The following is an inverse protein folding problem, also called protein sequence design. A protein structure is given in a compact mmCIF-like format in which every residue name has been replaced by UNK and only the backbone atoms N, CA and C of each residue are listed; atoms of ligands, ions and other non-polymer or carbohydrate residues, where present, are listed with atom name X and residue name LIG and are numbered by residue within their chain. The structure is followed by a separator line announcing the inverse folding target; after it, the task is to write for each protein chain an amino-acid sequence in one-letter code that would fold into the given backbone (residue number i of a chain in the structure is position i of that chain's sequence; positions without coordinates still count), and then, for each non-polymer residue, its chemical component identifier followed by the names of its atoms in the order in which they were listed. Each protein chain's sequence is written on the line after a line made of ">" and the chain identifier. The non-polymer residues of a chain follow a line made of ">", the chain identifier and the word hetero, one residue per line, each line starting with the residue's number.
data_IF_605390936445
#
_entry.id   IF_605390936445
#
_cell.length_a   1.000
_cell.length_b   1.000
_cell.length_c   1.000
_cell.angle_alpha   90.00
_cell.angle_beta   90.00
_cell.angle_gamma   90.00
#
_symmetry.space_group_name_H-M   'P 1'
#
loop_
_entity.id
_entity.type
_entity.pdbx_description
1 polymer ?
#
# COMPACT_ATOMS: atom_id res chain seq x y z
N UNK A 1 10.35 -21.87 19.48
CA UNK A 1 10.31 -23.12 19.12
C UNK A 1 11.26 -23.45 18.44
N UNK A 2 11.76 -22.87 17.35
CA UNK A 2 13.58 -23.35 16.49
C UNK A 2 14.88 -22.50 17.37
N UNK A 3 14.28 -21.53 18.21
CA UNK A 3 15.56 -20.83 18.59
C UNK A 3 16.13 -22.11 19.98
N UNK A 4 15.25 -22.81 20.67
CA UNK A 4 15.64 -23.43 21.84
C UNK A 4 16.03 -25.05 21.63
N UNK A 5 16.16 -25.13 20.39
CA UNK A 5 17.20 -26.66 19.95
C UNK A 5 18.30 -26.36 19.29
N UNK A 6 18.86 -25.07 18.52
CA UNK A 6 19.81 -24.88 18.38
C UNK A 6 20.75 -24.48 19.22
N UNK A 7 20.61 -23.80 20.63
CA UNK A 7 21.82 -23.53 21.30
C UNK A 7 21.84 -24.26 22.68
N UNK A 8 21.05 -25.56 22.97
CA UNK A 8 21.46 -26.14 24.17
C UNK A 8 21.88 -27.59 23.66
N UNK A 9 21.47 -28.39 23.01
CA UNK A 9 21.73 -29.66 22.74
C UNK A 9 22.46 -30.32 21.44
N UNK A 10 22.92 -29.49 20.81
CA UNK A 10 23.91 -29.80 19.76
C UNK A 10 23.62 -31.20 18.87
N UNK A 11 22.68 -31.42 18.79
CA UNK A 11 21.50 -32.14 17.72
C UNK A 11 21.72 -31.21 16.27
N UNK A 12 22.98 -31.21 15.76
CA UNK A 12 22.93 -30.76 14.40
C UNK A 12 22.47 -31.73 13.17
N UNK A 13 22.06 -32.67 13.44
CA UNK A 13 21.41 -34.28 12.37
C UNK A 13 20.03 -34.04 12.33
N UNK A 14 19.45 -33.18 12.68
CA UNK A 14 18.08 -33.78 12.66
C UNK A 14 16.97 -32.81 11.50
N UNK A 15 17.75 -31.77 11.51
CA UNK A 15 17.16 -30.43 10.49
C UNK A 15 17.34 -30.06 9.29
N UNK A 16 18.03 -31.18 8.64
CA UNK A 16 18.51 -30.91 6.88
C UNK A 16 17.66 -31.54 6.28
N UNK A 17 16.29 -32.04 6.45
CA UNK A 17 15.48 -32.69 5.30
C UNK A 17 14.08 -32.53 5.72
N UNK A 18 13.42 -31.43 6.61
CA UNK A 18 12.18 -30.76 6.58
C UNK A 18 12.15 -29.89 5.44
N UNK A 19 11.71 -30.46 4.23
CA UNK A 19 11.12 -30.02 3.24
C UNK A 19 10.18 -28.90 3.51
N UNK A 20 9.78 -27.68 3.87
CA UNK A 20 9.09 -27.00 4.15
C UNK A 20 8.21 -26.94 3.64
N UNK A 21 6.81 -27.72 3.16
CA UNK A 21 6.01 -26.96 2.07
C UNK A 21 5.79 -25.71 1.50
N UNK A 22 6.24 -25.97 0.55
CA UNK A 22 5.67 -24.32 -0.20
C UNK A 22 4.34 -23.89 0.12
N UNK A 23 4.23 -23.04 0.93
CA UNK A 23 3.08 -22.26 1.24
C UNK A 23 2.68 -21.84 -0.50
N UNK A 24 1.57 -21.86 -0.92
CA UNK A 24 0.66 -21.68 -2.17
C UNK A 24 0.72 -19.89 -1.60
N UNK A 25 1.05 -19.04 -2.57
CA UNK A 25 1.19 -17.66 -2.71
C UNK A 25 -0.35 -17.26 -2.90
N UNK A 26 -1.14 -17.17 -2.10
CA UNK A 26 -2.44 -17.12 -2.51
C UNK A 26 -2.24 -15.29 -2.75
N UNK A 27 -2.84 -14.80 -3.69
CA UNK A 27 -2.76 -13.50 -4.31
C UNK A 27 -2.83 -12.51 -2.87
N UNK A 28 -2.54 -11.49 -2.65
CA UNK A 28 -3.12 -10.96 -1.78
C UNK A 28 -4.13 -10.59 -1.71
N UNK A 29 -5.02 -10.61 -0.40
CA UNK A 29 -6.42 -9.88 -0.43
C UNK A 29 -6.79 -8.50 -0.40
N UNK A 30 -6.80 -7.44 -2.10
CA UNK A 30 -6.96 -5.91 -1.70
C UNK A 30 -8.16 -5.49 -1.41
N UNK A 31 -8.67 -4.13 -0.80
CA UNK A 31 -9.52 -3.47 -0.91
C UNK A 31 -9.70 -2.54 -1.70
N UNK A 32 -11.37 -2.68 -3.09
CA UNK A 32 -11.20 -1.84 -4.27
C UNK A 32 -11.80 -0.36 -3.63
N UNK A 33 -11.07 0.46 -4.97
CA UNK A 33 -11.41 1.89 -4.58
C UNK A 33 -12.92 1.81 -4.02
N UNK A 34 -13.87 1.62 -4.31
CA UNK A 34 -15.48 1.56 -3.99
C UNK A 34 -15.46 0.99 -2.15
N UNK A 35 -14.83 -0.14 -2.01
CA UNK A 35 -14.73 -0.58 -0.49
C UNK A 35 -13.98 0.36 0.49
N UNK A 36 -12.33 0.87 -0.33
CA UNK A 36 -12.10 2.30 0.45
C UNK A 36 -13.33 3.66 1.11
N UNK A 37 -13.67 3.73 -0.50
CA UNK A 37 -14.85 5.03 0.03
C UNK A 37 -15.76 4.53 1.07
N UNK A 38 -16.30 3.42 0.87
CA UNK A 38 -17.55 2.93 1.87
C UNK A 38 -16.81 3.39 3.39
N UNK A 39 -15.03 2.42 3.27
CA UNK A 39 -15.11 2.35 4.80
C UNK A 39 -13.98 3.87 5.28
N UNK A 40 -13.78 4.73 4.59
CA UNK A 40 -13.70 5.98 4.92
C UNK A 40 -15.01 6.29 5.26
N UNK A 41 -15.96 6.45 4.25
CA UNK A 41 -17.41 7.23 5.00
C UNK A 41 -18.03 6.53 6.15
N UNK A 42 -17.99 5.40 6.41
CA UNK A 42 -18.21 4.60 7.37
C UNK A 42 -17.38 5.07 9.17
N UNK A 43 -16.47 5.31 8.78
CA UNK A 43 -15.29 6.24 9.96
C UNK A 43 -15.77 7.09 9.99
N UNK A 44 -16.44 7.59 11.59
CA UNK A 44 -17.47 8.41 11.98
C UNK A 44 -16.14 9.57 12.81
N UNK A 45 -15.18 8.91 13.23
CA UNK A 45 -14.23 9.72 14.09
C UNK A 45 -12.83 10.40 12.96
N UNK A 46 -13.25 11.62 13.15
CA UNK A 46 -12.15 12.40 12.39
C UNK A 46 -11.03 12.23 12.57
N UNK A 47 -10.36 11.95 13.41
CA UNK A 47 -9.18 11.59 13.42
C UNK A 47 -8.89 9.72 13.33
N UNK A 48 -9.86 9.25 13.19
CA UNK A 48 -9.70 7.72 12.76
C UNK A 48 -9.49 7.48 11.46
N UNK A 49 -10.75 8.42 10.80
CA UNK A 49 -10.82 8.70 9.49
C UNK A 49 -9.69 9.16 8.22
N UNK A 50 -9.13 10.10 9.36
CA UNK A 50 -7.81 11.08 8.99
C UNK A 50 -6.51 10.12 8.89
N UNK A 51 -6.66 8.85 9.98
CA UNK A 51 -5.94 8.00 9.96
C UNK A 51 -5.05 7.05 8.81
N UNK A 52 -6.68 6.42 8.51
CA UNK A 52 -6.88 5.61 7.49
C UNK A 52 -6.93 6.11 6.28
N UNK A 53 -6.96 7.23 5.95
CA UNK A 53 -7.05 8.11 4.98
C UNK A 53 -5.70 8.43 4.14
N UNK A 54 -4.90 8.92 5.25
CA UNK A 54 -2.61 8.95 5.71
C UNK A 54 -2.83 8.38 4.96
N UNK A 55 -3.19 7.09 5.01
CA UNK A 55 -2.33 5.76 5.33
C UNK A 55 -2.68 4.83 3.66
N UNK A 56 -3.49 5.23 3.18
CA UNK A 56 -4.39 4.77 2.00
C UNK A 56 -3.86 5.71 1.05
N UNK A 57 -3.44 7.41 1.19
CA UNK A 57 -3.22 7.98 0.04
C UNK A 57 -2.16 8.31 -0.03
N UNK A 58 -0.72 7.71 0.91
CA UNK A 58 0.32 7.67 1.12
C UNK A 58 1.72 6.45 0.99
N UNK A 59 0.37 5.31 1.06
CA UNK A 59 0.71 4.14 1.07
C UNK A 59 1.79 3.69 2.54
N UNK A 60 1.58 4.27 3.42
CA UNK A 60 2.27 4.03 4.78
C UNK A 60 2.36 3.19 5.63
N UNK A 61 3.66 2.27 6.19
CA UNK A 61 2.79 1.42 7.06
C UNK A 61 2.81 1.65 8.34
N UNK A 62 2.37 0.71 8.82
CA UNK A 62 1.30 1.22 10.43
C UNK A 62 2.46 1.83 11.17
N UNK A 63 3.98 1.38 11.03
CA UNK A 63 5.14 2.29 12.56
C UNK A 63 5.43 3.64 11.81
N UNK A 64 5.01 3.88 10.10
CA UNK A 64 5.32 4.91 9.80
C UNK A 64 4.86 6.20 10.21
N UNK A 65 2.98 5.57 9.84
CA UNK A 65 1.68 6.48 10.08
C UNK A 65 1.24 6.48 11.52
N UNK A 66 1.73 5.87 12.51
CA UNK A 66 1.68 6.41 14.21
C UNK A 66 2.48 6.96 14.78
N UNK A 67 4.18 6.92 13.72
CA UNK A 67 5.45 7.76 14.38
C UNK A 67 5.40 9.11 13.88
N UNK A 68 4.32 9.76 12.70
CA UNK A 68 4.07 11.10 12.06
C UNK A 68 4.20 11.60 13.44
N UNK A 69 5.15 13.16 12.64
CA UNK A 69 4.41 14.43 13.41
C UNK A 69 3.93 15.47 12.59
N UNK A 70 3.45 16.58 13.31
CA UNK A 70 3.01 17.82 12.68
C UNK A 70 4.05 18.20 11.84
N UNK A 71 5.38 18.44 12.05
CA UNK A 71 6.35 18.90 11.82
C UNK A 71 7.14 18.42 10.08
N UNK A 72 6.19 17.05 9.97
CA UNK A 72 6.74 15.89 8.82
C UNK A 72 5.47 16.79 7.84
N UNK A 73 4.69 16.88 8.13
CA UNK A 73 3.70 17.60 6.52
C UNK A 73 4.35 18.60 6.38
N UNK A 74 4.85 18.79 4.63
CA UNK A 74 4.63 19.76 3.80
C UNK A 74 3.59 20.35 3.31
N UNK A 75 2.83 21.19 3.95
CA UNK A 75 1.36 21.27 3.17
C UNK A 75 1.52 22.24 1.67
N UNK A 76 2.62 23.05 1.23
CA UNK A 76 3.19 23.18 0.29
C UNK A 76 3.58 22.72 -1.16
N UNK A 77 4.26 21.66 -0.44
CA UNK A 77 4.74 20.61 -1.64
C UNK A 77 3.93 19.71 -2.09
N UNK A 78 3.03 19.42 -0.76
CA UNK A 78 1.95 18.25 -0.45
C UNK A 78 2.94 16.98 -0.38
N UNK A 79 4.41 16.74 0.59
CA UNK A 79 4.74 15.68 0.69
C UNK A 79 4.84 15.04 2.29
N UNK A 80 4.80 14.50 2.65
CA UNK A 80 5.51 13.58 4.01
C UNK A 80 6.75 13.40 4.20
N UNK A 81 7.22 13.67 4.73
CA UNK A 81 8.71 13.04 5.50
C UNK A 81 8.90 11.85 6.60
N UNK A 82 8.70 11.03 6.14
CA UNK A 82 8.69 9.51 6.64
C UNK A 82 10.60 9.49 7.34
N UNK A 83 10.68 9.48 9.06
CA UNK A 83 11.47 9.44 9.29
C UNK A 83 11.94 8.08 9.20
N UNK A 84 13.36 7.62 9.69
CA UNK A 84 14.14 6.34 9.79
C UNK A 84 13.62 5.22 9.34
N UNK A 85 13.35 5.76 7.60
CA UNK A 85 13.11 4.46 6.97
C UNK A 85 14.15 3.30 6.48
N UNK A 86 13.77 2.30 6.06
CA UNK A 86 14.50 1.32 5.89
C UNK A 86 16.26 1.51 5.53
N UNK A 87 17.03 1.39 6.43
CA UNK A 87 18.26 1.66 6.30
C UNK A 87 18.84 3.40 6.81
N UNK A 88 17.79 3.54 8.26
CA UNK A 88 18.05 5.13 8.19
C UNK A 88 18.24 6.00 7.71
N UNK A 89 17.17 6.25 6.33
CA UNK A 89 17.56 7.17 5.31
C UNK A 89 15.92 7.85 5.83
N UNK A 90 15.80 8.71 5.25
CA UNK A 90 14.28 9.71 5.20
C UNK A 90 14.04 9.30 3.88
N UNK A 91 12.63 9.53 4.14
CA UNK A 91 11.84 9.37 2.23
C UNK A 91 10.51 10.26 2.18
N UNK A 92 10.10 11.14 1.30
CA UNK A 92 9.46 11.72 0.97
C UNK A 92 8.30 11.31 0.14
N UNK A 93 7.20 11.11 1.03
CA UNK A 93 6.00 10.29 -0.04
C UNK A 93 5.23 11.37 -0.52
N UNK A 94 4.28 11.36 -1.74
CA UNK A 94 3.28 12.04 -1.96
C UNK A 94 1.85 11.89 -1.08
N UNK A 95 1.10 13.34 -0.45
CA UNK A 95 -0.08 13.19 0.01
C UNK A 95 -0.98 13.66 -1.01
N UNK A 96 -2.42 13.20 -1.17
CA UNK A 96 -3.43 13.72 -2.09
C UNK A 96 -3.99 14.66 -1.55
N UNK A 97 -4.40 15.85 -2.14
CA UNK A 97 -4.99 17.46 -1.96
C UNK A 97 -6.27 16.81 -1.02
N UNK A 98 -6.87 16.12 -1.70
CA UNK A 98 -8.54 15.58 -0.65
C UNK A 98 -7.72 15.00 0.65
N UNK A 99 -6.12 14.52 1.47
CA UNK A 99 -5.70 14.36 1.95
C UNK A 99 -4.92 15.29 3.21
N UNK A 100 -4.66 16.19 2.32
CA UNK A 100 -4.14 17.18 3.32
C UNK A 100 -5.46 18.34 3.72
N UNK A 101 -7.04 18.55 2.78
CA UNK A 101 -7.81 18.97 3.04
C UNK A 101 -8.06 18.74 4.47
N UNK A 102 -8.40 17.27 4.46
CA UNK A 102 -8.71 16.74 5.68
C UNK A 102 -7.95 16.95 7.12
N UNK A 103 -6.48 16.28 6.46
CA UNK A 103 -5.84 16.83 7.76
C UNK A 103 -6.08 18.48 8.30
N UNK A 104 -6.17 19.34 7.37
CA UNK A 104 -6.05 21.02 7.51
C UNK A 104 -7.01 20.80 8.63
N UNK A 105 -8.55 20.18 8.63
CA UNK A 105 -9.59 20.01 8.93
C UNK A 105 -9.37 19.83 10.40
N UNK A 106 -8.61 18.84 10.48
CA UNK A 106 -8.32 17.92 11.37
C UNK A 106 -7.61 18.63 12.51
N UNK A 107 -6.35 19.51 11.83
CA UNK A 107 -5.39 20.33 12.83
C UNK A 107 -6.30 21.38 13.30
N UNK A 108 -7.25 22.00 12.53
CA UNK A 108 -8.39 22.96 12.98
C UNK A 108 -9.51 22.71 14.20
N UNK A 109 -9.42 21.53 14.25
CA UNK A 109 -10.50 20.74 15.60
C UNK A 109 -9.09 20.44 16.74
N UNK A 110 -8.41 19.48 16.73
CA UNK A 110 -7.51 18.96 17.61
C UNK A 110 -6.34 19.73 17.85
N UNK A 111 -5.51 20.60 17.14
CA UNK A 111 -4.79 21.79 17.05
C UNK A 111 -3.44 20.18 17.88
N UNK A 112 -3.10 19.20 16.98
CA UNK A 112 -2.09 18.34 17.95
C UNK A 112 -0.85 18.96 18.13
N UNK A 113 -0.06 19.04 18.92
CA UNK A 113 1.16 19.36 19.21
C UNK A 113 2.04 17.93 19.27
N UNK A 114 3.36 17.93 18.49
CA UNK A 114 4.34 16.98 18.06
C UNK A 114 4.01 15.71 17.42
N UNK A 115 3.36 14.65 18.45
CA UNK A 115 2.60 13.45 17.11
C UNK A 115 1.09 14.52 16.12
N UNK A 116 1.20 13.87 15.04
CA UNK A 116 0.28 13.85 14.28
C UNK A 116 -1.02 13.22 14.98
N UNK A 117 -0.86 11.94 15.30
CA UNK A 117 -2.01 11.04 15.62
C UNK A 117 -1.64 10.77 17.44
N UNK A 118 -1.41 11.51 17.92
CA UNK A 118 -1.19 11.09 19.68
C UNK A 118 -2.26 10.26 20.17
N UNK A 119 -1.78 9.24 21.27
CA UNK A 119 -2.27 8.67 21.90
C UNK A 119 -2.90 8.96 22.94
N UNK A 120 -3.81 8.17 23.59
CA UNK A 120 -4.97 9.37 24.86
C UNK A 120 -4.06 9.53 25.68
N UNK A 121 -2.87 9.96 26.48
CA UNK A 121 -2.26 10.89 27.59
C UNK A 121 -1.53 11.71 26.46
N UNK A 122 -1.17 11.68 25.43
CA UNK A 122 -0.76 13.70 24.54
C UNK A 122 0.59 12.79 24.08
N UNK A 123 1.14 12.23 25.53
CA UNK A 123 3.02 11.93 25.38
C UNK A 123 3.39 11.30 24.34
N UNK A 124 2.65 10.30 24.37
CA UNK A 124 2.92 9.18 22.73
C UNK A 124 2.33 9.58 21.44
N UNK A 125 2.69 8.39 20.80
CA UNK A 125 1.72 8.46 19.39
C UNK A 125 0.76 7.26 19.61
N UNK A 126 0.24 7.47 18.85
CA UNK A 126 -0.92 6.08 18.39
C UNK A 126 -0.13 4.95 18.82
N UNK A 127 -1.28 4.12 19.51
CA UNK A 127 -0.10 2.25 19.18
C UNK A 127 -0.46 2.02 18.28
N UNK A 128 -0.05 0.90 17.56
CA UNK A 128 0.24 0.09 16.76
C UNK A 128 -1.15 -0.95 17.15
N UNK A 129 -1.75 -1.57 17.87
CA UNK A 129 -3.05 -2.07 18.20
C UNK A 129 -4.17 -1.30 18.19
N UNK A 130 -4.01 0.29 18.58
CA UNK A 130 -5.29 0.97 18.52
C UNK A 130 -4.99 1.07 16.73
N UNK A 131 -4.46 1.14 16.40
CA UNK A 131 -4.48 1.54 14.69
C UNK A 131 -4.99 0.36 14.31
N UNK A 132 -4.68 -0.69 14.41
CA UNK A 132 -5.39 -2.05 13.61
C UNK A 132 -6.64 -2.13 14.11
N UNK A 133 -7.18 -1.93 15.35
CA UNK A 133 -9.01 -1.28 15.76
C UNK A 133 -9.20 -1.22 15.18
N UNK A 134 -8.69 0.45 15.12
CA UNK A 134 -9.21 1.60 14.13
C UNK A 134 -9.60 0.90 12.80
N UNK A 135 -9.08 0.35 11.98
CA UNK A 135 -9.27 -0.17 10.86
C UNK A 135 -10.51 -1.29 11.43
N UNK A 136 -10.10 -2.20 11.65
CA UNK A 136 -11.01 -3.72 12.56
C UNK A 136 -12.56 -3.02 12.23
N UNK A 137 -12.32 -1.93 13.36
CA UNK A 137 -13.84 -1.21 13.66
C UNK A 137 -14.38 -0.44 12.00
N UNK A 138 -13.34 0.25 11.55
CA UNK A 138 -13.78 0.48 9.80
C UNK A 138 -14.60 -0.64 9.07
N UNK A 139 -14.10 -1.58 8.91
CA UNK A 139 -14.47 -2.72 8.67
C UNK A 139 -16.03 -3.00 8.48
N UNK A 140 -15.81 -3.41 10.02
CA UNK A 140 -17.28 -3.94 10.81
C UNK A 140 -18.06 -2.79 10.50
N UNK A 141 -18.01 -1.64 10.59
CA UNK A 141 -19.38 -0.64 10.14
C UNK A 141 -19.51 -0.29 8.91
N UNK A 142 -18.94 -0.95 7.73
CA UNK A 142 -18.37 -0.71 6.50
C UNK A 142 -18.82 -1.99 5.96
N UNK A 143 -19.51 -3.12 6.74
CA UNK A 143 -19.80 -4.32 6.09
C UNK A 143 -18.88 -4.94 5.45
N UNK A 144 -17.48 -4.95 5.13
CA UNK A 144 -16.67 -5.53 4.09
C UNK A 144 -16.32 -6.71 5.01
N UNK A 145 -16.77 -7.81 4.48
CA UNK A 145 -16.25 -9.00 4.94
C UNK A 145 -15.22 -9.95 4.36
N UNK A 146 -13.89 -9.03 4.57
CA UNK A 146 -12.42 -9.08 4.22
C UNK A 146 -11.60 -9.48 5.61
N UNK A 147 -10.65 -10.62 5.69
CA UNK A 147 -9.87 -10.88 6.68
C UNK A 147 -8.56 -10.36 6.32
N UNK A 148 -8.41 -9.17 6.56
CA UNK A 148 -7.65 -8.20 6.55
C UNK A 148 -6.62 -7.51 7.71
N UNK A 149 -5.92 -7.08 7.38
CA UNK A 149 -5.10 -5.89 8.96
C UNK A 149 -4.79 -4.81 8.01
N UNK A 150 -4.58 -3.74 8.61
CA UNK A 150 -4.24 -2.02 7.87
C UNK A 150 -3.31 -2.08 6.83
N UNK A 151 -2.31 -3.36 6.77
CA UNK A 151 -1.46 -3.28 5.69
C UNK A 151 -2.24 -3.48 4.41
N UNK A 152 -3.66 -3.99 4.37
CA UNK A 152 -3.98 -3.66 3.05
C UNK A 152 -4.04 -2.65 2.54
N UNK A 153 -4.34 -1.52 3.12
CA UNK A 153 -4.97 -0.30 3.23
C UNK A 153 -3.27 0.30 1.77
N UNK A 154 -1.75 0.02 2.66
CA UNK A 154 -0.96 0.08 1.42
C UNK A 154 -0.93 -0.89 0.32
N UNK A 155 -1.07 -2.31 0.51
CA UNK A 155 -1.22 -3.22 -0.32
C UNK A 155 -2.08 -2.83 -1.84
N UNK A 156 -3.57 -2.00 -1.11
CA UNK A 156 -4.29 -1.45 -1.67
C UNK A 156 -3.98 -0.01 -2.79
N UNK A 157 -3.57 0.74 -2.23
CA UNK A 157 -2.51 2.10 -2.79
C UNK A 157 -1.48 1.66 -3.75
N UNK A 158 -0.89 0.65 -3.48
CA UNK A 158 0.33 0.25 -4.82
C UNK A 158 -0.44 -0.22 -5.59
N UNK A 159 -0.87 -1.22 -5.74
CA UNK A 159 -1.89 -1.71 -6.62
C UNK A 159 -2.85 -1.16 -7.73
N UNK A 160 -3.45 0.14 -6.84
CA UNK A 160 -4.53 1.27 -7.96
C UNK A 160 -3.46 1.92 -8.46
N UNK A 161 -2.28 2.51 -7.92
CA UNK A 161 -0.94 3.26 -8.74
C UNK A 161 -0.81 2.53 -9.81
N UNK A 162 -0.52 0.92 -9.45
CA UNK A 162 0.46 0.51 -10.99
C UNK A 162 -1.00 0.02 -11.80
N UNK A 163 -2.40 -0.07 -11.25
CA UNK A 163 -3.85 0.09 -12.20
C UNK A 163 -3.74 1.08 -13.21
N UNK A 164 -3.39 2.70 -12.48
CA UNK A 164 -3.46 3.98 -12.57
C UNK A 164 -2.19 4.37 -13.69
N UNK A 165 -1.67 3.11 -13.99
CA UNK A 165 -0.73 2.93 -15.15
C UNK A 165 1.16 3.38 -14.27
N UNK A 166 0.79 4.09 -13.21
CA UNK A 166 2.58 3.83 -12.05
C UNK A 166 3.27 2.58 -13.00
N UNK A 167 4.65 3.55 -13.14
CA UNK A 167 5.51 2.82 -13.18
C UNK A 167 6.04 1.73 -11.97
N UNK A 168 6.83 0.88 -12.27
CA UNK A 168 6.48 -0.28 -10.95
C UNK A 168 7.80 -0.21 -9.99
N UNK A 169 8.58 0.72 -11.11
CA UNK A 169 9.99 1.11 -9.93
C UNK A 169 9.31 2.08 -8.78
N UNK A 170 8.67 3.25 -9.88
CA UNK A 170 8.06 4.39 -8.87
C UNK A 170 7.45 3.66 -7.99
N UNK A 171 6.31 2.75 -7.72
CA UNK A 171 5.65 2.16 -7.17
C UNK A 171 7.10 1.62 -5.84
N UNK A 172 7.99 1.13 -6.38
CA UNK A 172 8.75 0.40 -5.21
C UNK A 172 9.47 1.39 -4.30
N UNK A 173 9.90 2.27 -5.06
CA UNK A 173 10.73 3.55 -4.00
C UNK A 173 9.69 4.07 -3.31
N UNK A 174 8.43 4.36 -3.89
CA UNK A 174 7.48 5.07 -2.72
C UNK A 174 7.25 4.00 -1.72
N UNK A 175 7.57 2.89 -1.44
CA UNK A 175 7.18 1.75 -0.80
C UNK A 175 8.61 1.58 -0.14
N UNK A 176 9.63 2.18 -0.33
CA UNK A 176 10.64 1.68 0.30
C UNK A 176 11.83 0.53 0.54
N UNK A 177 11.15 -0.17 -0.36
CA UNK A 177 11.39 -1.65 -0.83
C UNK A 177 12.63 -2.17 -0.84
N UNK A 178 13.99 -1.93 0.13
CA UNK A 178 15.15 -2.38 -0.81
C UNK A 178 15.25 -3.85 -1.17
N UNK A 179 14.26 -4.80 -1.28
CA UNK A 179 14.32 -6.37 -2.09
C UNK A 179 13.38 -6.24 -3.09
N UNK A 180 13.67 -6.20 -4.64
CA UNK A 180 12.36 -6.39 -5.21
C UNK A 180 11.44 -7.60 -5.02
N UNK A 181 11.68 -8.89 -3.94
CA UNK A 181 10.99 -9.59 -4.05
C UNK A 181 9.48 -9.70 -3.27
N UNK A 182 9.54 -8.65 -2.41
CA UNK A 182 8.16 -8.14 -1.78
C UNK A 182 7.56 -7.15 -2.53
N UNK A 183 7.61 -6.58 -3.36
CA UNK A 183 7.11 -5.94 -4.75
C UNK A 183 6.58 -6.71 -6.29
N UNK A 184 7.54 -8.00 -6.17
CA UNK A 184 7.02 -8.93 -7.14
C UNK A 184 5.47 -9.67 -6.86
N UNK A 185 5.09 -9.64 -5.59
CA UNK A 185 3.55 -9.45 -5.01
C UNK A 185 2.49 -8.80 -6.08
N UNK A 186 2.58 -7.83 -6.14
CA UNK A 186 2.03 -6.33 -6.87
C UNK A 186 2.04 -6.97 -8.41
N UNK A 187 3.18 -7.63 -9.14
CA UNK A 187 3.15 -7.94 -10.74
C UNK A 187 2.23 -8.32 -10.86
N UNK A 188 1.88 -10.00 -9.74
CA UNK A 188 0.48 -10.82 -9.97
C UNK A 188 -0.57 -10.26 -9.81
N UNK A 189 -0.91 -8.91 -9.21
CA UNK A 189 -1.86 -8.36 -9.12
C UNK A 189 -2.54 -7.38 -10.38
N UNK A 190 -1.39 -6.65 -10.52
CA UNK A 190 -1.54 -6.26 -11.75
C UNK A 190 -0.95 -6.69 -13.37
N UNK A 191 -2.27 -8.07 -13.20
CA UNK A 191 -2.41 -8.59 -14.78
C UNK A 191 -3.07 -7.00 -15.49
N UNK A 192 -1.99 -6.65 -15.57
CA UNK A 192 -1.90 -5.23 -16.65
C UNK A 192 -2.97 -5.98 -17.97
N UNK A 193 -4.37 -5.18 -17.85
CA UNK A 193 -5.15 -5.60 -18.98
C UNK A 193 -4.48 -6.31 -20.30
N UNK A 194 -4.34 -8.36 -20.71
CA UNK A 194 -4.25 -8.70 -21.03
C UNK A 194 -5.35 -8.63 -21.82
N UNK A 195 -6.00 -7.86 -22.28
CA UNK A 195 -6.68 -7.20 -23.19
C UNK A 195 -6.46 -6.30 -24.38
N UNK A 196 -6.21 -5.50 -23.71
CA UNK A 196 -4.91 -4.54 -24.50
C UNK A 196 -2.97 -4.81 -24.85
N UNK A 197 -3.00 -5.95 -24.26
CA UNK A 197 -1.83 -6.77 -25.01
C UNK A 197 -2.30 -7.10 -26.25
N UNK A 198 -2.09 -6.57 -27.57
CA UNK A 198 -2.58 -7.11 -29.07
C UNK A 198 -1.30 -8.47 -29.12
N UNK A 199 -1.77 -9.07 -30.05
CA UNK A 199 -0.48 -10.28 -29.90
C UNK A 199 -0.05 -9.95 -30.95
N UNK A 200 1.23 -10.54 -31.23
CA UNK A 200 2.36 -10.34 -32.02
C UNK A 200 1.61 -10.66 -33.29
N UNK A 201 0.86 -11.58 -33.70
CA UNK A 201 0.10 -12.01 -34.55
C UNK A 201 -0.84 -10.92 -34.87
N UNK A 202 -1.90 -10.38 -34.22
CA UNK A 202 -2.59 -9.28 -34.68
C UNK A 202 -1.82 -8.08 -35.34
N UNK A 203 -1.03 -7.66 -34.96
CA UNK A 203 0.12 -6.51 -35.35
C UNK A 203 0.63 -7.13 -36.73
N UNK A 204 0.87 -8.33 -37.31
CA UNK A 204 1.61 -8.56 -38.36
C UNK A 204 0.31 -8.96 -39.59
N UNK A 205 -1.07 -9.40 -38.88
CA UNK A 205 -2.23 -9.59 -39.60
C UNK A 205 -2.40 -8.65 -40.36
N UNK A 206 -2.52 -7.48 -39.52
CA UNK A 206 -2.93 -6.15 -39.69
C UNK A 206 -2.56 -5.10 -40.59
N UNK A 207 -0.96 -5.43 -40.68
CA UNK A 207 0.05 -4.79 -41.40
C UNK A 207 0.15 -5.42 -42.98
N UNK A 208 -0.35 -6.59 -42.86
CA UNK A 208 -0.20 -7.67 -44.52
C UNK A 208 -1.96 -6.77 -45.45
N UNK A 209 -3.00 -6.25 -44.13
CA UNK A 209 -3.85 -6.25 -44.96
C UNK A 209 -4.11 -4.73 -45.07
N UNK A 210 -3.15 -3.55 -44.46
CA UNK A 210 -2.69 -2.48 -45.31
C UNK A 210 -1.74 -2.13 -46.40
N UNK A 211 -0.76 -2.98 -46.14
CA UNK A 211 -0.30 -3.56 -48.14
C UNK A 211 -0.95 -3.87 -48.78
N UNK A 212 -2.22 -4.76 -48.42
CA UNK A 212 -2.97 -4.96 -49.69
C UNK A 212 -3.83 -4.34 -50.16
N UNK A 213 -4.70 -3.22 -49.36
CA UNK A 213 -5.38 -2.27 -49.95
C UNK A 213 -4.58 -1.01 -51.22
N UNK A 214 -3.26 -0.81 -50.86
CA UNK A 214 -2.48 -0.02 -51.73
C UNK A 214 -2.82 -0.06 -53.41
N UNK A 215 -2.92 -1.78 -53.50
CA UNK A 215 -2.72 -2.32 -54.89
C UNK A 215 -4.16 -2.23 -55.76
N UNK A 216 -4.86 -1.74 -55.62
CA UNK A 216 -6.51 -1.57 -56.25
C UNK A 216 -6.85 -0.61 -56.60
N UNK A 217 -6.46 0.72 -56.21
CA UNK A 217 -6.97 1.90 -56.61
C UNK A 217 -6.43 2.56 -57.46
N UNK A 218 -5.48 2.21 -58.64
CA UNK A 218 -5.49 2.90 -59.80
C UNK A 218 -5.39 2.20 -61.21
N UNK A 219 -7.04 2.25 -61.61
CA UNK A 219 -7.30 2.48 -63.27
C UNK A 219 -7.45 4.11 -63.44
#
# INVERSE_FOLDING_TARGET
>A
MKLFYGSILKISAFTDNIVRPRREKKLPVILSRQEIVKMLNATVNPKHRLLLMVTYSAGLRVSEIIRLRVEDIDSDRELIRIRNAKGNKDRYVTLSMVALEALRNYWKVYRPQGWLFPGPSGDKHLSPRTAEKIFEQALEKSQINKDVSIHVLRHSYATHLLEDGADLRYVQELLGHSRPETTMIYTHVTQKDLTKIRSPLDNIVNKQKENGKDKTGKI
#
